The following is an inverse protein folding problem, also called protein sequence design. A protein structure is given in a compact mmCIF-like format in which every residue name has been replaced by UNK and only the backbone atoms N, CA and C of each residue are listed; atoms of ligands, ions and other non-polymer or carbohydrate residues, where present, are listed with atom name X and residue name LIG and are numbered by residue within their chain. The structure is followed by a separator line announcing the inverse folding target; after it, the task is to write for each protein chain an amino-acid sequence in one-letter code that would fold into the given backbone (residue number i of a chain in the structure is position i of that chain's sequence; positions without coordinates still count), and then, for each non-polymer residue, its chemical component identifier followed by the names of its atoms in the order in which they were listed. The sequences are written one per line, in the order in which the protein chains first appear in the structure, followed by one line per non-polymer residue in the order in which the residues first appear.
data_IF_147446041439
#
_entry.id   IF_147446041439
#
_cell.length_a   1.000
_cell.length_b   1.000
_cell.length_c   1.000
_cell.angle_alpha   90.00
_cell.angle_beta   90.00
_cell.angle_gamma   90.00
#
_symmetry.space_group_name_H-M   'P 1'
#
loop_
_entity.id
_entity.type
_entity.pdbx_description
1 polymer ?
#
# COMPACT_ATOMS: atom_id res chain seq x y z
N UNK A 1 -0.69 -7.92 -20.12
CA UNK A 1 -1.63 -7.55 -19.53
C UNK A 1 -2.87 -6.80 -20.73
N UNK A 2 -4.20 -7.69 -20.59
CA UNK A 2 -4.88 -7.18 -21.30
C UNK A 2 -5.97 -6.26 -20.36
N UNK A 3 -6.08 -5.35 -20.79
CA UNK A 3 -7.00 -4.13 -20.10
C UNK A 3 -8.36 -3.54 -20.90
N UNK A 4 -9.05 -3.47 -20.57
CA UNK A 4 -10.46 -2.75 -20.71
C UNK A 4 -9.87 -1.15 -20.36
N UNK A 5 -9.67 -0.41 -21.03
CA UNK A 5 -9.50 1.19 -20.68
C UNK A 5 -10.24 2.16 -20.83
N UNK A 6 -10.79 2.82 -20.13
CA UNK A 6 -10.93 4.25 -20.27
C UNK A 6 -10.43 5.18 -21.05
N UNK A 7 -11.39 5.84 -22.10
CA UNK A 7 -10.83 6.82 -22.95
C UNK A 7 -11.08 8.63 -22.06
N UNK A 8 -10.54 9.22 -22.09
CA UNK A 8 -11.00 10.74 -21.56
C UNK A 8 -12.32 10.95 -22.25
N UNK A 9 -12.82 10.48 -23.72
CA UNK A 9 -14.00 10.97 -24.39
C UNK A 9 -15.52 9.83 -23.30
N UNK A 10 -14.99 9.11 -22.39
CA UNK A 10 -15.95 7.98 -21.81
C UNK A 10 -16.04 6.87 -22.93
N UNK A 11 -15.34 6.31 -23.63
CA UNK A 11 -15.98 5.32 -24.11
C UNK A 11 -14.78 4.24 -23.77
N UNK A 12 -14.92 3.47 -23.77
CA UNK A 12 -14.12 1.91 -23.82
C UNK A 12 -13.06 1.32 -25.09
N UNK A 13 -12.15 0.89 -24.38
CA UNK A 13 -10.91 0.45 -25.39
C UNK A 13 -10.05 -0.69 -25.06
N UNK A 14 -9.78 -1.81 -25.36
CA UNK A 14 -9.22 -2.67 -24.79
C UNK A 14 -7.41 -2.35 -25.43
N UNK A 15 -6.59 -2.67 -24.30
CA UNK A 15 -4.61 -2.93 -24.86
C UNK A 15 -4.68 -4.10 -24.24
N UNK A 16 -3.48 -4.43 -25.25
CA UNK A 16 -2.56 -5.60 -24.75
C UNK A 16 -1.28 -5.30 -24.53
N UNK A 17 -0.81 -5.14 -23.73
CA UNK A 17 0.55 -4.66 -23.06
C UNK A 17 1.37 -5.90 -22.47
N UNK A 18 2.76 -5.85 -23.22
CA UNK A 18 3.83 -6.57 -22.75
C UNK A 18 4.54 -6.01 -22.02
N UNK A 19 4.57 -6.00 -20.41
CA UNK A 19 5.52 -5.18 -19.49
C UNK A 19 6.14 -6.03 -18.14
N UNK A 20 6.75 -6.82 -18.71
CA UNK A 20 7.32 -8.12 -18.22
C UNK A 20 8.51 -7.38 -17.27
N UNK A 21 9.36 -6.77 -17.24
CA UNK A 21 10.26 -6.08 -16.82
C UNK A 21 9.67 -4.91 -15.74
N UNK A 22 8.78 -4.35 -15.75
CA UNK A 22 7.90 -3.25 -15.00
C UNK A 22 7.16 -3.62 -14.13
N UNK A 23 6.14 -4.85 -14.70
CA UNK A 23 5.47 -5.89 -13.45
C UNK A 23 6.70 -6.43 -12.68
N UNK A 24 7.79 -7.10 -12.81
CA UNK A 24 8.47 -7.64 -11.59
C UNK A 24 9.10 -6.98 -10.96
N UNK A 25 9.46 -5.71 -11.29
CA UNK A 25 10.10 -4.54 -10.93
C UNK A 25 9.09 -3.85 -9.48
N UNK A 26 7.67 -3.59 -9.93
CA UNK A 26 6.92 -3.42 -8.93
C UNK A 26 6.42 -3.98 -7.89
N UNK A 27 6.60 -5.24 -8.11
CA UNK A 27 6.01 -6.82 -7.41
C UNK A 27 7.37 -6.78 -6.76
N UNK A 28 8.50 -6.62 -6.60
CA UNK A 28 9.59 -6.49 -5.95
C UNK A 28 9.62 -4.96 -4.86
N UNK A 29 9.00 -4.36 -5.39
CA UNK A 29 9.48 -2.63 -4.90
C UNK A 29 8.37 -2.78 -3.94
N UNK A 30 6.97 -2.95 -4.22
CA UNK A 30 5.76 -4.05 -3.13
C UNK A 30 5.98 -4.24 -1.91
N UNK A 31 6.99 -5.58 -2.57
CA UNK A 31 7.43 -6.60 -1.42
C UNK A 31 7.90 -5.94 -0.39
N UNK A 32 9.33 -4.57 -0.81
CA UNK A 32 9.73 -4.10 0.64
C UNK A 32 8.91 -3.25 1.06
N UNK A 33 8.46 -2.19 -0.06
CA UNK A 33 7.22 -1.42 0.69
C UNK A 33 6.50 -1.70 1.86
N UNK A 34 6.52 -3.16 1.74
CA UNK A 34 5.12 -3.86 2.81
C UNK A 34 6.21 -4.44 4.40
N UNK A 35 7.23 -4.38 4.43
CA UNK A 35 8.05 -4.18 5.63
C UNK A 35 8.98 -2.80 6.17
N UNK A 36 9.08 -2.06 5.09
CA UNK A 36 9.12 -1.14 5.60
C UNK A 36 8.90 0.80 5.87
N UNK A 37 7.15 0.40 5.37
CA UNK A 37 6.06 1.57 5.53
C UNK A 37 4.97 1.09 6.99
N UNK A 38 4.74 1.78 7.37
CA UNK A 38 3.87 1.29 8.47
C UNK A 38 2.39 1.59 7.39
N UNK A 39 1.16 0.82 8.05
CA UNK A 39 0.04 0.47 7.43
C UNK A 39 -0.81 1.84 6.93
N UNK A 40 -1.13 3.10 7.95
CA UNK A 40 -0.76 4.70 7.84
C UNK A 40 -0.31 5.09 6.20
N UNK A 41 0.57 4.96 6.75
CA UNK A 41 1.48 5.81 5.25
C UNK A 41 1.06 4.91 4.00
N UNK A 42 1.38 3.55 3.94
CA UNK A 42 1.21 2.95 3.04
C UNK A 42 0.14 3.04 2.36
N UNK A 43 -1.34 2.77 3.30
CA UNK A 43 -2.74 3.47 2.84
C UNK A 43 -3.14 4.85 2.02
N UNK A 44 -2.46 5.55 3.08
CA UNK A 44 -2.38 6.68 2.40
C UNK A 44 -1.53 7.20 0.78
N UNK A 45 -0.65 6.63 0.88
CA UNK A 45 0.64 6.30 -0.23
C UNK A 45 -0.66 5.72 -1.72
N UNK A 46 -1.56 4.43 -1.26
CA UNK A 46 -2.21 3.99 -2.27
C UNK A 46 -3.57 4.55 -2.46
N UNK A 47 -4.17 5.41 -1.69
CA UNK A 47 -5.47 5.91 -1.82
C UNK A 47 -5.33 7.33 -2.96
N UNK A 48 -3.44 7.77 -2.71
CA UNK A 48 -2.85 8.65 -3.69
C UNK A 48 -2.81 8.87 -5.16
N UNK A 49 -2.51 7.28 -5.01
CA UNK A 49 -1.80 7.10 -6.36
C UNK A 49 -2.60 7.08 -7.68
N UNK A 50 -4.21 6.91 -7.46
CA UNK A 50 -4.83 7.04 -8.98
C UNK A 50 -5.17 8.52 -9.04
N UNK A 51 -4.75 9.46 -7.95
CA UNK A 51 -5.05 10.59 -8.04
C UNK A 51 -3.51 11.31 -9.17
N UNK A 52 -2.04 10.75 -8.84
CA UNK A 52 -1.38 10.51 -9.26
C UNK A 52 -0.97 10.27 -10.78
N UNK A 53 -1.58 9.16 -10.73
CA UNK A 53 -1.82 8.64 -12.31
C UNK A 53 -2.67 9.55 -13.38
N UNK A 54 -3.90 9.89 -12.79
CA UNK A 54 -4.76 11.47 -13.41
C UNK A 54 -3.86 12.42 -13.61
N UNK A 55 -3.15 12.52 -13.06
CA UNK A 55 -2.21 14.06 -13.07
C UNK A 55 -1.14 13.70 -14.34
N UNK A 56 -0.28 12.59 -14.52
CA UNK A 56 0.09 11.96 -15.47
C UNK A 56 -0.15 12.04 -16.71
N UNK A 57 -1.66 11.20 -17.07
CA UNK A 57 -2.87 10.93 -17.87
C UNK A 57 -2.93 12.23 -18.87
N UNK A 58 -2.87 12.97 -18.26
CA UNK A 58 -3.71 14.81 -17.95
C UNK A 58 -2.94 15.28 -18.91
N UNK A 59 -1.81 15.10 -18.85
CA UNK A 59 -0.01 15.67 -19.32
C UNK A 59 0.12 17.06 -18.03
N UNK A 60 -0.66 16.49 -16.96
CA UNK A 60 -0.10 17.64 -15.67
C UNK A 60 1.22 17.67 -15.21
N UNK A 61 1.83 17.02 -15.75
CA UNK A 61 3.97 16.60 -15.58
C UNK A 61 3.91 18.08 -14.84
N UNK A 62 4.01 18.82 -14.89
CA UNK A 62 4.56 20.18 -14.52
C UNK A 62 3.63 21.03 -13.47
N UNK A 63 2.91 20.08 -13.09
CA UNK A 63 1.52 21.37 -11.95
C UNK A 63 2.27 20.52 -11.05
N UNK A 64 1.79 21.92 -9.87
CA UNK A 64 2.33 22.00 -8.72
C UNK A 64 1.59 20.70 -7.69
N UNK A 65 0.54 19.94 -8.16
CA UNK A 65 0.00 19.44 -7.22
C UNK A 65 0.87 17.88 -7.85
N UNK A 66 1.20 17.88 -9.07
CA UNK A 66 2.10 16.78 -9.40
C UNK A 66 3.24 15.93 -8.76
N UNK A 67 3.75 17.89 -8.30
CA UNK A 67 5.36 17.98 -7.55
C UNK A 67 4.96 17.77 -5.84
N UNK A 68 3.77 17.91 -5.16
CA UNK A 68 3.24 17.90 -4.13
C UNK A 68 3.52 16.59 -3.75
N UNK A 69 2.54 15.35 -4.76
CA UNK A 69 2.55 14.29 -4.54
C UNK A 69 3.63 13.62 -4.94
N UNK A 70 4.49 13.95 -5.72
CA UNK A 70 5.74 13.43 -5.74
C UNK A 70 7.20 13.39 -4.45
N UNK A 71 6.80 14.77 -4.04
CA UNK A 71 7.33 15.34 -2.78
C UNK A 71 7.00 14.20 -1.57
N UNK A 72 5.75 14.02 -1.34
CA UNK A 72 4.98 12.97 -0.51
C UNK A 72 5.47 11.53 -0.51
N UNK A 73 5.40 10.79 -2.27
CA UNK A 73 6.11 9.82 -2.09
C UNK A 73 7.27 9.50 -2.06
N UNK A 74 8.52 10.61 -1.94
CA UNK A 74 9.85 10.65 -2.06
C UNK A 74 10.01 10.29 -0.43
N UNK A 75 9.47 10.86 -0.03
CA UNK A 75 9.31 11.22 1.96
C UNK A 75 8.83 9.42 2.07
N UNK A 76 7.94 9.38 1.74
CA UNK A 76 8.40 7.65 1.74
C UNK A 76 8.78 6.51 1.57
N UNK A 77 9.39 6.50 0.70
CA UNK A 77 10.46 5.87 0.08
C UNK A 77 12.18 5.97 0.86
N UNK A 78 11.94 7.07 1.33
CA UNK A 78 13.32 7.50 2.64
C UNK A 78 14.19 5.96 2.52
N UNK A 79 13.42 5.11 3.49
CA UNK A 79 13.47 3.53 3.96
C UNK A 79 13.44 2.54 3.28
N UNK A 80 12.44 2.61 2.05
CA UNK A 80 12.64 1.64 0.90
C UNK A 80 13.54 1.06 0.17
N UNK A 81 14.43 -0.26 0.99
CA UNK A 81 15.84 -0.69 0.39
C UNK A 81 15.19 -2.13 0.89
N UNK A 82 16.56 -2.79 0.18
CA UNK A 82 16.25 -4.20 0.63
C UNK A 82 16.71 -5.08 -0.38
N UNK A 83 16.64 -6.23 -0.37
CA UNK A 83 16.71 -6.95 -1.10
C UNK A 83 14.99 -8.18 -1.07
N UNK A 84 15.16 -8.73 -2.59
CA UNK A 84 13.92 -9.39 -2.80
C UNK A 84 14.26 -10.52 -3.63
N UNK A 85 13.73 -11.63 -3.39
CA UNK A 85 14.51 -12.52 -4.12
C UNK A 85 12.83 -13.05 -4.86
N UNK A 86 12.69 -13.24 -6.25
CA UNK A 86 11.43 -13.66 -6.87
C UNK A 86 11.75 -14.81 -7.26
N UNK A 87 10.60 -16.06 -7.70
CA UNK A 87 10.45 -17.12 -8.05
C UNK A 87 9.45 -16.31 -9.54
N UNK A 88 9.75 -16.67 -10.96
CA UNK A 88 9.04 -16.50 -12.08
C UNK A 88 8.56 -17.88 -12.78
N UNK A 89 7.13 -18.18 -12.38
CA UNK A 89 6.42 -19.17 -13.29
C UNK A 89 4.96 -19.09 -14.00
N UNK A 90 5.16 -19.52 -15.26
CA UNK A 90 4.10 -19.50 -15.89
C UNK A 90 3.67 -18.43 -16.00
N UNK A 91 3.60 -16.82 -16.18
CA UNK A 91 3.06 -15.72 -16.06
C UNK A 91 3.25 -15.08 -14.61
N UNK A 92 3.46 -16.05 -13.40
CA UNK A 92 3.27 -15.63 -11.74
C UNK A 92 4.40 -14.93 -11.46
N UNK A 93 4.76 -13.52 -11.03
CA UNK A 93 5.65 -13.51 -10.18
C UNK A 93 5.58 -14.07 -8.39
N UNK A 94 5.99 -14.91 -7.80
CA UNK A 94 5.95 -15.31 -6.61
C UNK A 94 7.07 -14.32 -6.13
N UNK A 95 7.37 -14.00 -4.49
CA UNK A 95 7.55 -13.15 -3.59
C UNK A 95 8.02 -14.42 -2.28
N UNK A 96 9.66 -14.75 -2.89
CA UNK A 96 9.99 -16.22 -1.74
C UNK A 96 10.74 -15.43 -1.00
N UNK A 97 11.43 -14.49 -0.87
CA UNK A 97 12.21 -13.87 0.12
C UNK A 97 11.87 -12.77 0.07
N UNK A 98 12.21 -11.64 1.43
CA UNK A 98 12.38 -10.57 0.99
C UNK A 98 13.03 -10.29 2.68
N UNK A 99 14.05 -8.97 2.55
CA UNK A 99 15.04 -8.59 3.65
C UNK A 99 14.99 -7.19 3.46
N UNK A 100 15.38 -6.59 4.80
CA UNK A 100 15.43 -4.78 5.28
C UNK A 100 15.98 -4.62 6.14
N UNK A 101 16.75 -3.54 6.39
CA UNK A 101 17.34 -3.54 7.54
C UNK A 101 16.63 -1.87 8.21
N UNK A 102 15.52 -2.09 7.23
CA UNK A 102 14.48 -0.96 7.93
C UNK A 102 13.05 -1.69 7.70
N UNK A 103 13.04 -2.80 8.37
CA UNK A 103 12.14 -3.89 8.24
C UNK A 103 11.46 -3.07 9.53
N UNK A 104 10.53 -3.20 9.61
CA UNK A 104 9.29 -2.40 10.84
C UNK A 104 8.64 -4.00 11.55
N UNK A 105 8.62 -5.35 10.57
CA UNK A 105 8.82 -6.78 11.43
C UNK A 105 9.54 -6.77 12.55
N UNK A 106 9.04 -6.98 13.66
CA UNK A 106 10.01 -7.70 15.17
C UNK A 106 8.87 -8.51 15.55
N UNK A 107 9.50 -9.75 15.50
CA UNK A 107 8.84 -10.99 15.89
C UNK A 107 8.04 -10.79 17.38
N UNK A 108 9.19 -10.02 17.74
CA UNK A 108 8.95 -10.14 19.69
C UNK A 108 7.92 -8.80 20.12
N UNK A 109 7.60 -7.79 19.27
CA UNK A 109 6.22 -7.24 19.44
C UNK A 109 5.29 -7.81 18.91
N UNK A 110 5.00 -8.54 17.93
CA UNK A 110 3.84 -8.81 16.72
C UNK A 110 3.75 -10.16 16.98
N UNK A 111 4.05 -11.26 18.43
CA UNK A 111 3.86 -12.22 18.85
C UNK A 111 1.87 -12.34 19.44
N UNK A 112 1.22 -13.38 19.35
CA UNK A 112 -0.24 -13.93 19.32
C UNK A 112 0.28 -14.57 20.98
N UNK A 113 1.20 -15.03 21.49
CA UNK A 113 1.58 -16.08 22.51
C UNK A 113 2.04 -14.78 23.92
N UNK A 114 1.58 -15.83 24.83
CA UNK A 114 1.63 -15.03 26.04
C UNK A 114 2.88 -14.37 26.41
N UNK A 115 3.62 -14.63 25.89
CA UNK A 115 5.03 -14.60 27.10
C UNK A 115 6.22 -13.57 26.47
N UNK A 116 5.81 -12.79 25.94
CA UNK A 116 6.41 -11.42 25.79
C UNK A 116 5.52 -10.01 25.61
N UNK A 117 5.16 -9.80 26.70
CA UNK A 117 4.29 -8.56 27.71
C UNK A 117 5.30 -7.11 26.92
N UNK A 118 5.20 -7.35 25.61
CA UNK A 118 5.38 -5.76 24.41
C UNK A 118 4.29 -4.41 25.13
N UNK A 119 3.22 -5.29 25.17
CA UNK A 119 1.94 -4.01 25.28
C UNK A 119 1.20 -4.98 25.91
N UNK A 120 0.13 -4.06 26.73
CA UNK A 120 -1.44 -5.20 27.70
C UNK A 120 -2.58 -5.55 26.34
N UNK A 121 -2.50 -6.67 26.05
CA UNK A 121 -3.33 -6.66 25.11
C UNK A 121 -5.23 -6.21 26.36
N UNK A 122 -5.23 -6.30 27.67
CA UNK A 122 -6.35 -5.81 27.92
C UNK A 122 -6.18 -3.90 27.78
N UNK A 123 -5.66 -3.16 26.88
CA UNK A 123 -5.48 -2.48 26.51
C UNK A 123 -6.45 -2.33 25.21
N UNK A 124 -6.48 -2.81 24.37
CA UNK A 124 -7.77 -3.19 23.12
C UNK A 124 -9.00 -2.65 23.70
N UNK A 125 -9.22 -3.20 25.10
CA UNK A 125 -10.57 -2.98 25.79
C UNK A 125 -11.53 -1.75 25.37
N UNK A 126 -10.91 -0.53 25.97
CA UNK A 126 -10.63 0.91 25.97
C UNK A 126 -11.02 1.50 24.65
N UNK A 127 -9.97 1.34 23.56
CA UNK A 127 -10.53 1.30 21.98
C UNK A 127 -11.12 0.89 21.98
N UNK A 128 -11.86 -0.40 21.86
CA UNK A 128 -12.53 -1.13 21.01
C UNK A 128 -14.39 -0.56 21.63
N UNK A 129 -14.34 -0.58 23.45
CA UNK A 129 -15.24 0.63 23.78
C UNK A 129 -15.58 2.09 22.99
N UNK A 130 -14.24 2.81 23.34
CA UNK A 130 -14.79 4.13 22.56
C UNK A 130 -15.09 4.10 20.94
N UNK A 131 -14.27 3.79 20.37
CA UNK A 131 -14.89 2.82 19.00
C UNK A 131 -16.17 2.91 18.39
N UNK A 132 -16.28 1.91 19.34
CA UNK A 132 -17.96 1.58 19.16
C UNK A 132 -19.24 2.22 19.43
N UNK A 133 -18.78 3.30 19.77
CA UNK A 133 -20.06 4.61 20.18
C UNK A 133 -20.44 5.35 19.37
N UNK A 134 -19.65 5.44 18.33
CA UNK A 134 -20.20 5.81 16.88
C UNK A 134 -21.24 5.01 16.36
N UNK A 135 -20.52 3.11 16.07
CA UNK A 135 -22.04 2.51 15.78
C UNK A 135 -23.07 2.67 17.04
N UNK A 136 -22.98 2.48 18.00
CA UNK A 136 -24.21 2.71 19.23
C UNK A 136 -24.98 3.98 18.74
N UNK A 137 -24.57 5.12 18.21
CA UNK A 137 -25.56 6.32 18.45
C UNK A 137 -26.23 5.77 16.67
N UNK A 138 -25.37 5.38 15.64
CA UNK A 138 -25.97 5.09 14.85
C UNK A 138 -26.90 4.45 14.72
N UNK A 139 -26.69 3.06 15.83
CA UNK A 139 -27.87 2.21 15.86
C UNK A 139 -29.45 2.77 16.46
N UNK A 140 -29.07 3.66 17.32
CA UNK A 140 -30.35 3.99 17.30
C UNK A 140 -31.19 5.14 17.02
N UNK A 141 -30.89 5.64 15.71
CA UNK A 141 -31.35 6.23 14.87
C UNK A 141 -32.31 4.87 13.80
N UNK A 142 -31.98 4.10 13.84
CA UNK A 142 -32.64 3.02 13.07
C UNK A 142 -33.98 2.49 13.99
N UNK A 143 -34.47 3.59 15.05
CA UNK A 143 -35.50 2.90 15.69
C UNK A 143 -36.23 4.03 15.53
#
# INVERSE_FOLDING_TARGET
LDLVENRFTGMKSRGCYETPGGTILIKAHRAIESLCLDAQTGHLKDELMPKYAQLIYDGFWWSPEREALQAFIDKTQQYITGSVKLGLYKGNIIVKERTSSYSLYDSKIVTFEDDQNTYNQADATGFIKINSLRLKANAKRKK
#
